data_IF_284763637961
#
_entry.id   IF_284763637961
#
_cell.length_a   1.000
_cell.length_b   1.000
_cell.length_c   1.000
_cell.angle_alpha   90.00
_cell.angle_beta   90.00
_cell.angle_gamma   90.00
#
_symmetry.space_group_name_H-M   'P 1'
#
loop_
_entity.id
_entity.type
_entity.pdbx_description
1 polymer ?
#
# COMPACT_ATOMS: atom_id res chain seq x y z
N UNK A 1 5.64 10.19 -28.92
CA UNK A 1 4.88 11.27 -27.89
C UNK A 1 5.29 11.80 -26.64
N UNK A 2 5.24 12.75 -26.65
CA UNK A 2 5.81 13.07 -24.95
C UNK A 2 4.34 13.12 -23.82
N UNK A 3 4.85 12.44 -22.82
CA UNK A 3 3.71 12.45 -22.06
C UNK A 3 3.14 13.66 -21.17
N UNK A 4 2.01 14.35 -21.73
CA UNK A 4 1.73 15.04 -20.86
C UNK A 4 0.61 14.91 -20.14
N UNK A 5 0.87 15.47 -18.71
CA UNK A 5 0.10 15.61 -17.42
C UNK A 5 -1.40 15.89 -18.07
N UNK A 6 -2.22 14.98 -17.62
CA UNK A 6 -3.66 15.73 -18.03
C UNK A 6 -4.67 16.64 -16.71
N UNK A 7 -4.81 18.10 -16.71
CA UNK A 7 -4.95 19.15 -16.03
C UNK A 7 -5.19 18.07 -14.22
N UNK A 8 -5.15 18.49 -13.34
CA UNK A 8 -5.34 18.08 -12.40
C UNK A 8 -4.77 16.61 -11.92
N UNK A 9 -4.06 15.88 -12.35
CA UNK A 9 -3.13 15.16 -11.90
C UNK A 9 -2.44 15.09 -10.80
N UNK A 10 -2.58 16.40 -9.92
CA UNK A 10 -2.19 16.20 -8.61
C UNK A 10 -2.94 16.62 -7.91
N UNK A 11 -4.82 15.89 -7.97
CA UNK A 11 -5.31 16.52 -7.04
C UNK A 11 -5.44 15.35 -5.73
N UNK A 12 -5.19 14.15 -6.65
CA UNK A 12 -5.02 13.35 -5.68
C UNK A 12 -3.96 12.88 -4.22
N UNK A 13 -3.08 14.49 -4.62
CA UNK A 13 -1.44 14.05 -3.71
C UNK A 13 -2.90 15.57 -2.51
N UNK A 14 -3.27 15.74 -2.67
CA UNK A 14 -3.87 16.69 -1.47
C UNK A 14 -5.38 16.44 -1.23
N UNK A 15 -5.40 14.78 -1.43
CA UNK A 15 -6.78 14.23 -1.01
C UNK A 15 -6.75 13.47 -0.28
N UNK A 16 -5.80 12.24 0.71
CA UNK A 16 -5.63 12.13 1.50
C UNK A 16 -4.48 11.54 2.15
N UNK A 17 -3.89 10.98 3.20
CA UNK A 17 -2.87 10.20 3.18
C UNK A 17 -2.61 8.82 2.25
N UNK A 18 -1.44 8.08 2.06
CA UNK A 18 -1.44 7.42 1.12
C UNK A 18 -0.67 6.34 1.75
N UNK A 19 -1.45 5.07 1.65
CA UNK A 19 -1.50 3.69 1.91
C UNK A 19 0.01 2.97 0.95
N UNK A 20 1.13 2.88 1.85
CA UNK A 20 2.43 2.21 1.54
C UNK A 20 2.38 0.83 2.08
N UNK A 21 3.45 0.02 1.29
CA UNK A 21 3.75 -1.58 1.18
C UNK A 21 4.94 -1.09 2.47
N UNK A 22 5.17 -2.38 3.11
CA UNK A 22 6.27 -1.85 4.00
C UNK A 22 7.65 -2.00 3.75
N UNK A 23 8.20 -2.17 2.29
CA UNK A 23 9.15 -2.23 1.89
C UNK A 23 9.70 -1.09 1.29
N UNK A 24 7.69 -0.40 0.73
CA UNK A 24 8.39 0.85 -0.09
C UNK A 24 8.70 2.52 0.94
N UNK A 25 8.22 1.83 2.05
CA UNK A 25 8.77 2.89 3.39
C UNK A 25 10.11 3.39 2.83
N UNK A 26 11.24 2.15 2.96
CA UNK A 26 12.33 2.27 2.74
C UNK A 26 12.98 3.14 1.26
N UNK A 27 12.09 2.65 0.27
CA UNK A 27 12.38 3.26 -0.87
C UNK A 27 12.34 4.91 -0.65
N UNK A 28 10.95 4.93 -0.26
CA UNK A 28 10.39 6.54 -0.21
C UNK A 28 10.91 7.21 0.88
N UNK A 29 11.26 6.84 2.49
CA UNK A 29 12.78 7.77 2.97
C UNK A 29 14.04 7.45 2.52
N UNK A 30 14.39 6.65 1.42
CA UNK A 30 15.57 6.96 0.87
C UNK A 30 15.52 8.56 -0.14
N UNK A 31 14.49 8.38 -0.72
CA UNK A 31 14.45 9.56 -1.92
C UNK A 31 13.98 10.91 -1.37
N UNK A 32 13.15 10.47 -0.20
CA UNK A 32 12.95 11.99 0.71
C UNK A 32 14.38 12.75 1.16
N UNK A 33 15.31 12.10 1.53
CA UNK A 33 16.56 12.21 1.97
C UNK A 33 17.34 13.10 0.98
N UNK A 34 17.29 11.62 -0.06
CA UNK A 34 18.04 12.54 -1.85
C UNK A 34 17.50 14.05 -2.00
N UNK A 35 15.87 14.44 -1.99
CA UNK A 35 14.95 15.26 -2.50
C UNK A 35 15.19 16.07 -1.18
N UNK A 36 16.05 15.86 -0.02
CA UNK A 36 15.79 16.70 1.14
C UNK A 36 14.58 17.38 1.46
N UNK A 37 13.19 16.83 1.61
CA UNK A 37 11.92 16.03 2.01
C UNK A 37 11.97 15.73 3.32
N UNK A 38 10.87 16.28 4.37
CA UNK A 38 10.48 15.59 5.08
C UNK A 38 9.19 14.48 5.11
N UNK A 39 8.95 13.43 5.16
CA UNK A 39 7.98 12.54 5.29
C UNK A 39 7.97 11.66 6.45
N UNK A 40 6.90 11.47 6.67
CA UNK A 40 6.11 10.83 8.11
C UNK A 40 5.49 9.59 7.35
N UNK A 41 6.10 8.27 8.33
CA UNK A 41 4.85 7.13 7.89
C UNK A 41 4.48 7.03 9.05
N UNK A 42 3.05 6.23 9.31
CA UNK A 42 2.54 5.28 10.84
C UNK A 42 2.46 4.25 10.30
N UNK A 43 2.40 3.01 11.29
CA UNK A 43 1.69 2.06 10.55
C UNK A 43 0.21 1.72 10.87
N UNK A 44 -0.33 1.00 9.79
CA UNK A 44 -1.67 1.17 9.57
C UNK A 44 -2.28 -0.01 9.89
N UNK A 45 -1.83 -1.27 9.49
CA UNK A 45 -2.23 -2.59 9.97
C UNK A 45 -0.81 -3.31 10.47
N UNK A 46 -1.16 -3.68 11.52
CA UNK A 46 -0.66 -4.79 12.45
C UNK A 46 -1.05 -5.89 12.70
N UNK A 47 0.39 -7.03 13.19
CA UNK A 47 -0.53 -8.15 13.80
C UNK A 47 0.96 -8.26 14.99
N UNK A 48 0.05 -8.62 16.07
CA UNK A 48 1.15 -9.53 17.19
C UNK A 48 1.48 -10.54 16.75
N UNK A 49 3.31 -10.75 16.83
CA UNK A 49 3.84 -12.02 17.38
C UNK A 49 4.42 -12.20 18.98
N UNK A 50 3.59 -12.91 19.28
CA UNK A 50 3.86 -13.17 21.05
C UNK A 50 5.20 -14.05 21.40
N UNK A 51 5.81 -14.97 20.10
CA UNK A 51 6.76 -15.67 20.44
C UNK A 51 7.71 -14.65 20.44
N UNK A 52 7.92 -13.47 19.36
CA UNK A 52 9.18 -12.69 19.64
C UNK A 52 8.97 -11.44 20.39
N UNK A 53 7.37 -10.95 20.95
CA UNK A 53 6.96 -10.40 21.21
C UNK A 53 6.89 -8.46 20.61
N UNK A 54 6.69 -9.00 19.22
CA UNK A 54 6.70 -7.74 18.44
C UNK A 54 5.09 -7.64 17.83
N UNK A 55 5.14 -6.45 17.34
CA UNK A 55 4.36 -5.94 16.26
C UNK A 55 4.58 -6.06 15.08
N UNK A 56 3.69 -6.78 14.27
CA UNK A 56 4.39 -6.42 12.60
C UNK A 56 3.59 -5.67 11.91
N UNK A 57 4.22 -4.36 11.28
CA UNK A 57 3.39 -3.59 10.68
C UNK A 57 3.21 -4.25 9.01
N UNK A 58 2.14 -4.41 8.34
CA UNK A 58 2.17 -4.89 6.88
C UNK A 58 1.39 -3.94 6.39
N UNK A 59 1.46 -2.22 6.77
CA UNK A 59 0.87 -0.97 5.99
C UNK A 59 1.24 0.16 6.99
N UNK A 60 1.40 0.91 5.98
CA UNK A 60 1.65 2.64 7.10
C UNK A 60 0.94 3.50 5.94
N UNK A 61 0.42 4.65 6.53
CA UNK A 61 0.17 5.18 5.64
C UNK A 61 1.29 6.77 5.62
N UNK A 62 1.66 7.01 4.46
CA UNK A 62 2.24 7.93 4.18
C UNK A 62 1.44 9.57 4.48
N UNK A 63 2.14 9.80 5.34
CA UNK A 63 0.91 11.51 5.93
C UNK A 63 1.11 12.14 4.61
N UNK A 64 0.56 13.52 4.84
CA UNK A 64 0.37 14.35 4.11
C UNK A 64 0.88 15.80 4.60
N UNK A 65 1.74 16.56 4.47
CA UNK A 65 2.67 17.84 5.08
C UNK A 65 1.79 18.92 5.50
N UNK A 66 2.15 19.55 6.48
CA UNK A 66 1.67 20.53 7.31
C UNK A 66 0.14 21.78 6.36
N UNK A 67 0.90 21.24 5.24
CA UNK A 67 -0.16 22.06 4.30
C UNK A 67 -1.36 21.37 3.69
N UNK A 68 -1.33 19.74 3.88
CA UNK A 68 -2.28 18.91 3.18
C UNK A 68 -2.14 18.21 2.43
N UNK A 69 -0.84 18.57 1.62
CA UNK A 69 -0.65 18.09 0.52
C UNK A 69 0.76 16.70 1.05
N UNK A 70 0.67 16.18 -0.17
CA UNK A 70 1.46 14.74 -0.57
C UNK A 70 3.08 15.79 -0.18
N UNK A 71 4.18 14.95 0.79
CA UNK A 71 5.39 15.98 0.81
C UNK A 71 6.41 15.78 -0.15
N UNK A 72 5.94 14.79 -1.27
CA UNK A 72 7.03 15.09 -2.96
C UNK A 72 6.03 15.98 -3.95
N UNK A 73 4.95 16.58 -3.51
CA UNK A 73 4.30 17.74 -4.32
C UNK A 73 4.81 18.58 -4.55
N UNK A 74 5.80 19.52 -5.75
CA UNK A 74 6.37 20.38 -6.25
C UNK A 74 5.00 20.99 -7.06
N UNK A 75 4.39 21.74 -6.09
CA UNK A 75 3.61 22.79 -7.33
C UNK A 75 2.77 21.47 -8.06
N UNK A 76 2.45 21.39 -9.18
CA UNK A 76 1.59 19.98 -9.56
C UNK A 76 2.70 18.99 -10.46
N UNK A 77 3.57 18.88 -10.01
CA UNK A 77 4.40 18.00 -10.44
C UNK A 77 4.79 17.13 -9.02
N UNK A 78 4.67 15.56 -9.44
CA UNK A 78 5.05 15.22 -8.67
C UNK A 78 6.77 14.55 -8.71
N UNK A 79 7.67 14.75 -7.47
CA UNK A 79 9.00 14.34 -7.59
C UNK A 79 9.63 12.98 -7.47
N UNK A 80 8.60 12.17 -7.30
CA UNK A 80 8.99 10.85 -7.29
C UNK A 80 8.20 10.13 -8.85
N UNK A 81 7.52 10.81 -9.66
CA UNK A 81 7.56 10.88 -11.13
C UNK A 81 8.05 9.37 -12.10
N UNK A 82 9.68 9.90 -12.25
CA UNK A 82 10.66 9.29 -12.93
C UNK A 82 11.55 8.50 -12.01
N UNK A 83 11.68 8.77 -10.61
CA UNK A 83 11.97 7.58 -9.45
C UNK A 83 11.16 6.36 -9.20
N UNK A 84 10.52 6.13 -8.07
CA UNK A 84 9.86 5.37 -7.70
C UNK A 84 8.15 6.20 -7.12
N UNK A 85 7.26 6.33 -7.98
CA UNK A 85 6.01 6.43 -7.44
C UNK A 85 5.61 5.09 -6.50
N UNK A 86 4.58 5.54 -5.58
CA UNK A 86 4.32 4.11 -5.12
C UNK A 86 3.16 3.50 -5.77
N UNK A 87 3.21 2.22 -5.60
CA UNK A 87 2.39 1.22 -6.11
C UNK A 87 0.83 1.55 -5.97
N UNK A 88 0.40 1.87 -5.10
CA UNK A 88 -0.94 3.02 -4.90
C UNK A 88 -1.40 4.45 -5.85
N UNK A 89 -0.25 5.10 -5.88
CA UNK A 89 -0.61 6.26 -6.14
C UNK A 89 -0.27 5.59 -8.03
N UNK A 90 0.34 4.94 -8.32
CA UNK A 90 0.17 4.09 -9.82
C UNK A 90 -1.19 3.80 -9.86
N UNK A 91 -1.27 3.24 -9.05
CA UNK A 91 -3.05 2.29 -9.34
C UNK A 91 -3.70 3.53 -10.07
N UNK A 92 -3.65 4.92 -8.75
CA UNK A 92 -4.56 5.54 -9.46
C UNK A 92 -5.32 5.88 -10.70
N UNK A 93 -6.95 5.98 -11.13
CA UNK A 93 -7.30 6.00 -9.81
C UNK A 93 -8.56 4.72 -8.74
N UNK A 94 -7.94 3.67 -9.42
CA UNK A 94 -8.29 2.28 -9.02
C UNK A 94 -7.59 2.04 -7.60
N UNK A 95 -8.28 1.99 -6.51
CA UNK A 95 -7.49 1.83 -5.20
C UNK A 95 -8.81 0.83 -4.39
N UNK A 96 -8.05 0.62 -3.65
CA UNK A 96 -8.17 -0.26 -2.60
C UNK A 96 -8.96 0.63 -1.70
N UNK A 97 -10.74 0.34 -2.02
CA UNK A 97 -11.28 1.01 -0.72
C UNK A 97 -11.21 0.21 0.78
N UNK A 98 -11.42 -0.98 1.11
CA UNK A 98 -11.24 -1.44 2.02
C UNK A 98 -9.90 -2.74 1.95
N UNK A 99 -9.35 -2.82 3.06
CA UNK A 99 -8.29 -3.70 3.18
C UNK A 99 -8.42 -4.01 4.55
N UNK A 100 -8.90 -5.47 4.35
CA UNK A 100 -9.21 -6.32 5.67
C UNK A 100 -8.23 -7.71 5.69
N UNK A 101 -6.94 -7.28 7.17
CA UNK A 101 -6.54 -8.78 7.20
C UNK A 101 -7.35 -9.32 8.32
N UNK A 102 -7.71 -10.76 8.26
CA UNK A 102 -7.92 -11.49 9.40
C UNK A 102 -7.10 -13.16 9.66
N UNK A 103 -7.09 -13.23 11.32
CA UNK A 103 -5.91 -14.54 11.08
C UNK A 103 -7.06 -15.09 11.76
N UNK A 104 -6.72 -16.48 11.02
CA UNK A 104 -7.61 -17.75 11.54
C UNK A 104 -6.77 -18.60 11.85
N UNK A 105 -6.87 -18.45 13.53
CA UNK A 105 -5.85 -19.65 14.33
C UNK A 105 -5.86 -21.23 13.93
N UNK A 106 -6.69 -21.44 13.91
CA UNK A 106 -7.38 -23.07 13.33
C UNK A 106 -6.02 -23.16 12.33
N UNK A 107 -6.43 -22.83 11.07
CA UNK A 107 -5.59 -22.91 10.13
C UNK A 107 -3.90 -22.45 10.02
N UNK A 108 -3.93 -21.40 11.01
CA UNK A 108 -2.84 -20.51 10.85
C UNK A 108 -2.18 -19.79 10.21
N UNK A 109 -3.23 -19.33 9.38
CA UNK A 109 -3.63 -18.53 8.60
C UNK A 109 -3.63 -17.01 8.48
N UNK A 110 -2.84 -16.24 7.71
CA UNK A 110 -3.33 -14.66 7.64
C UNK A 110 -3.62 -14.50 6.34
N UNK A 111 -5.45 -13.97 6.67
CA UNK A 111 -6.46 -13.94 5.45
C UNK A 111 -6.43 -12.59 5.10
N UNK A 112 -6.90 -12.09 3.80
CA UNK A 112 -6.86 -10.85 3.13
C UNK A 112 -8.35 -10.54 2.15
N UNK A 113 -9.04 -9.65 2.30
CA UNK A 113 -10.05 -9.70 1.77
C UNK A 113 -9.76 -8.53 1.29
N UNK A 114 -10.12 -7.47 -0.12
CA UNK A 114 -9.86 -6.32 -0.38
C UNK A 114 -10.68 -6.00 -1.71
N UNK A 115 -11.18 -4.71 -1.66
CA UNK A 115 -12.74 -4.18 -2.00
C UNK A 115 -11.83 -3.09 -2.95
N UNK A 116 -12.31 -3.21 -4.45
CA UNK A 116 -11.28 -1.79 -4.99
C UNK A 116 -12.77 -0.94 -4.98
N UNK A 117 -12.80 0.12 -5.79
CA UNK A 117 -13.30 1.39 -6.37
C UNK A 117 -12.77 2.07 -7.30
N UNK A 118 -13.08 2.72 -8.11
CA UNK A 118 -13.06 3.74 -9.24
C UNK A 118 -13.19 5.11 -8.18
N UNK A 119 -11.88 5.75 -8.11
CA UNK A 119 -12.24 7.34 -7.38
C UNK A 119 -12.27 8.06 -8.46
N UNK A 120 -13.90 9.17 -8.13
CA UNK A 120 -14.19 10.39 -8.57
C UNK A 120 -13.61 11.39 -8.33
N UNK A 121 -12.65 11.61 -7.35
CA UNK A 121 -11.22 12.04 -7.87
C UNK A 121 -10.62 12.72 -8.70
N UNK A 122 -10.59 11.34 -9.42
CA UNK A 122 -9.89 11.81 -10.98
C UNK A 122 -10.83 12.29 -11.62
N UNK A 123 -10.61 13.81 -12.48
CA UNK A 123 -11.19 14.67 -13.38
C UNK A 123 -11.81 13.70 -14.79
N UNK A 124 -11.26 12.59 -14.91
CA UNK A 124 -11.60 11.99 -16.33
C UNK A 124 -12.83 10.61 -15.94
N UNK A 125 -12.68 10.32 -14.61
CA UNK A 125 -13.59 9.14 -13.94
C UNK A 125 -14.84 10.15 -13.83
N UNK A 126 -14.72 10.68 -13.53
CA UNK A 126 -15.61 12.10 -13.24
C UNK A 126 -16.60 12.64 -14.01
N UNK A 127 -15.83 12.98 -15.45
CA UNK A 127 -15.98 13.07 -16.70
C UNK A 127 -17.04 12.05 -17.68
N UNK A 128 -16.14 11.05 -17.21
CA UNK A 128 -16.55 9.79 -18.48
C UNK A 128 -17.34 8.85 -17.46
N UNK A 129 -18.00 8.84 -16.56
CA UNK A 129 -18.66 7.83 -16.11
C UNK A 129 -19.74 8.34 -14.95
N UNK A 130 -21.01 7.70 -14.72
CA UNK A 130 -22.06 7.79 -14.14
C UNK A 130 -21.38 7.20 -13.01
N UNK A 131 -21.88 7.58 -11.77
CA UNK A 131 -22.33 6.86 -10.18
C UNK A 131 -22.45 5.31 -10.11
N UNK A 132 -23.30 4.76 -11.25
CA UNK A 132 -23.73 3.45 -11.39
C UNK A 132 -22.53 2.91 -12.11
N UNK A 133 -21.77 3.63 -13.21
CA UNK A 133 -20.54 3.13 -14.12
C UNK A 133 -19.24 2.80 -13.01
N UNK A 134 -19.43 3.70 -11.85
CA UNK A 134 -18.22 3.98 -10.97
C UNK A 134 -18.69 2.46 -9.68
N UNK A 135 -19.83 1.84 -9.38
CA UNK A 135 -20.11 1.14 -8.26
C UNK A 135 -19.76 -0.40 -9.25
N UNK A 136 -20.08 -0.70 -10.98
CA UNK A 136 -19.63 -1.11 -11.38
C UNK A 136 -17.93 -1.57 -11.37
N UNK A 137 -17.54 -0.64 -11.63
CA UNK A 137 -15.96 -0.38 -11.38
C UNK A 137 -15.38 -1.72 -9.98
N UNK A 138 -16.15 -2.16 -9.13
CA UNK A 138 -15.56 -2.75 -7.92
C UNK A 138 -15.29 -3.97 -8.55
N UNK A 139 -16.16 -4.68 -10.03
CA UNK A 139 -15.67 -5.76 -10.50
C UNK A 139 -14.48 -5.52 -11.92
N UNK A 140 -12.50 -6.12 -11.21
CA UNK A 140 -11.88 -6.30 -11.75
C UNK A 140 -11.60 -6.37 -13.13
N UNK A 141 -12.58 -7.48 -13.51
CA UNK A 141 -13.14 -7.94 -15.14
C UNK A 141 -13.51 -6.63 -15.88
N UNK A 142 -14.25 -5.29 -15.31
CA UNK A 142 -15.03 -4.53 -15.56
C UNK A 142 -13.78 -3.19 -15.98
N UNK A 143 -13.28 -3.44 -14.36
CA UNK A 143 -12.44 -2.12 -14.34
C UNK A 143 -11.08 -2.16 -15.00
N UNK A 144 -10.84 -3.35 -15.38
CA UNK A 144 -9.42 -3.63 -16.71
C UNK A 144 -9.61 -2.76 -17.78
N UNK A 145 -11.36 -2.77 -18.32
CA UNK A 145 -11.69 -2.52 -19.76
C UNK A 145 -11.44 -1.02 -19.81
N UNK A 146 -11.50 -0.38 -18.85
CA UNK A 146 -11.17 0.89 -18.94
C UNK A 146 -9.82 2.05 -18.09
N UNK A 147 -9.27 1.03 -17.21
CA UNK A 147 -7.63 1.29 -17.07
C UNK A 147 -7.40 0.69 -16.68
N UNK A 148 -7.05 -0.02 -17.81
CA UNK A 148 -6.14 -1.43 -18.03
C UNK A 148 -4.21 -1.41 -17.01
N UNK A 149 -3.89 -0.14 -17.24
CA UNK A 149 -2.80 0.10 -16.58
C UNK A 149 -2.81 -0.19 -15.19
N UNK A 150 -3.71 1.10 -14.63
CA UNK A 150 -4.27 1.39 -13.12
C UNK A 150 -4.60 -0.02 -12.35
N UNK A 151 -5.12 -1.11 -13.21
CA UNK A 151 -5.68 -1.95 -12.42
C UNK A 151 -4.47 -3.33 -12.69
N UNK A 152 -3.90 -3.22 -13.61
CA UNK A 152 -2.53 -4.04 -13.43
C UNK A 152 -2.15 -3.52 -12.42
N UNK A 153 -1.44 -2.43 -12.18
CA UNK A 153 -0.78 -2.10 -10.86
C UNK A 153 -1.98 -2.44 -9.79
N UNK A 154 -2.66 -2.66 -9.76
CA UNK A 154 -3.39 -2.81 -8.44
C UNK A 154 -3.13 -4.25 -7.92
N UNK A 155 -3.68 -5.01 -9.28
CA UNK A 155 -3.26 -6.50 -8.90
C UNK A 155 -1.67 -6.59 -8.42
N UNK A 156 -0.91 -6.13 -8.93
CA UNK A 156 0.57 -6.19 -8.71
C UNK A 156 0.91 -5.64 -6.79
N UNK A 157 0.10 -4.72 -6.49
CA UNK A 157 0.03 -3.90 -5.37
C UNK A 157 -0.54 -5.43 -4.29
N UNK A 158 -1.92 -5.65 -4.70
CA UNK A 158 -1.99 -7.19 -4.40
C UNK A 158 -0.96 -8.49 -3.65
N UNK A 159 -0.22 -9.14 -5.04
CA UNK A 159 0.29 -9.92 -5.03
C UNK A 159 1.38 -9.89 -4.05
N UNK A 160 1.99 -8.73 -4.05
CA UNK A 160 2.82 -7.95 -2.84
C UNK A 160 2.40 -8.24 -1.27
N UNK A 161 1.28 -8.27 -1.08
CA UNK A 161 0.59 -8.14 -0.37
C UNK A 161 0.02 -9.28 0.37
N UNK A 162 -0.57 -10.34 -0.80
CA UNK A 162 -0.23 -11.48 -0.46
C UNK A 162 0.85 -12.24 -0.05
N UNK A 163 1.88 -11.68 -0.51
CA UNK A 163 3.27 -12.06 -0.39
C UNK A 163 3.67 -12.58 1.61
N UNK A 164 3.09 -10.78 1.56
CA UNK A 164 3.63 -10.60 3.37
C UNK A 164 2.63 -11.71 4.31
N UNK A 165 1.39 -12.19 3.76
CA UNK A 165 0.34 -12.99 4.53
C UNK A 165 0.76 -14.03 4.27
N UNK A 166 1.17 -14.50 2.98
CA UNK A 166 1.67 -15.63 3.19
C UNK A 166 2.87 -16.58 3.48
N UNK A 167 4.08 -15.36 3.53
CA UNK A 167 4.90 -15.95 4.38
C UNK A 167 4.80 -15.79 6.44
N UNK A 168 3.67 -14.94 6.41
CA UNK A 168 3.35 -14.76 7.70
C UNK A 168 2.91 -16.03 8.30
N UNK A 169 2.05 -16.68 7.36
CA UNK A 169 1.20 -17.54 7.55
C UNK A 169 1.86 -18.98 7.29
N UNK A 170 2.92 -19.16 6.58
CA UNK A 170 4.29 -20.08 6.81
C UNK A 170 5.09 -20.25 7.95
N UNK A 171 5.55 -19.07 8.67
CA UNK A 171 6.46 -18.94 9.85
C UNK A 171 5.17 -19.43 10.83
N UNK A 172 3.88 -19.19 11.07
CA UNK A 172 3.01 -19.56 12.17
C UNK A 172 2.92 -20.84 12.03
N UNK A 173 2.82 -21.41 10.41
CA UNK A 173 2.66 -22.82 10.59
C UNK A 173 4.19 -23.57 10.99
N UNK A 174 5.23 -23.40 10.83
CA UNK A 174 6.04 -24.16 11.42
C UNK A 174 6.30 -23.43 12.50
N UNK A 175 5.56 -22.80 13.34
CA UNK A 175 6.25 -22.72 14.55
C UNK A 175 6.79 -21.55 14.72
N UNK A 176 7.54 -21.22 13.76
CA UNK A 176 8.24 -19.48 13.77
C UNK A 176 7.97 -18.32 14.26
N UNK A 177 6.67 -18.40 14.22
CA UNK A 177 5.71 -17.17 14.88
C UNK A 177 4.67 -17.38 15.20
N UNK A 178 3.78 -16.90 16.37
CA UNK A 178 2.96 -17.56 17.24
C UNK A 178 1.96 -15.86 16.53
N UNK A 179 1.36 -15.60 16.02
CA UNK A 179 0.32 -14.43 15.72
C UNK A 179 -1.26 -14.38 16.29
N UNK A 180 -1.60 -13.15 16.51
CA UNK A 180 -2.63 -12.72 17.41
C UNK A 180 -2.41 -11.22 16.73
N UNK A 181 -3.92 -10.69 17.07
CA UNK A 181 -4.52 -9.54 16.82
C UNK A 181 -4.03 -8.63 17.77
N UNK A 182 -3.16 -7.19 17.26
CA UNK A 182 -2.09 -6.97 17.90
C UNK A 182 -2.75 -5.56 19.10
N UNK A 183 -3.85 -5.86 19.09
CA UNK A 183 -5.16 -4.53 20.21
C UNK A 183 -4.67 -5.50 21.70
N UNK A 184 -4.81 -6.50 21.25
CA UNK A 184 -4.02 -7.13 22.95
C UNK A 184 -2.89 -6.94 23.45
N UNK A 185 -1.73 -6.12 22.47
CA UNK A 185 -0.30 -6.12 22.96
C UNK A 185 -0.04 -4.72 22.74
N UNK A 186 -0.24 -3.82 23.17
CA UNK A 186 -0.52 -2.61 22.33
C UNK A 186 1.44 -2.29 23.14
N UNK A 187 1.88 -2.61 24.23
CA UNK A 187 3.45 -2.30 24.70
C UNK A 187 4.30 -3.38 23.52
N UNK A 188 4.20 -3.89 22.60
CA UNK A 188 4.86 -4.70 22.13
C UNK A 188 5.79 -3.10 21.12
N UNK A 189 7.05 -3.47 20.67
CA UNK A 189 7.14 -2.90 19.83
C UNK A 189 7.07 -2.82 18.57
N UNK A 190 6.75 -1.82 17.53
CA UNK A 190 6.41 -1.83 16.09
C UNK A 190 7.57 -2.29 15.50
N UNK A 191 7.68 -3.10 14.57
CA UNK A 191 8.41 -3.60 13.44
C UNK A 191 8.16 -3.56 12.07
N UNK A 192 9.01 -3.11 11.33
CA UNK A 192 8.49 -3.19 9.82
C UNK A 192 8.48 -4.12 9.44
N UNK A 193 7.36 -4.79 8.98
CA UNK A 193 6.94 -6.41 8.09
C UNK A 193 8.02 -6.58 7.35
N UNK A 194 8.24 -5.89 6.85
CA UNK A 194 9.47 -6.07 5.32
C UNK A 194 11.25 -6.23 6.28
N UNK A 195 11.45 -5.74 7.26
CA UNK A 195 12.79 -6.13 8.14
C UNK A 195 12.11 -7.25 9.01
N UNK A 196 10.87 -7.72 9.11
CA UNK A 196 10.33 -8.68 9.59
C UNK A 196 10.81 -9.99 8.99
N UNK A 197 9.94 -10.36 7.56
CA UNK A 197 10.18 -11.55 7.58
C UNK A 197 11.69 -11.61 6.33
N UNK A 198 12.11 -10.99 6.60
CA UNK A 198 14.04 -10.82 6.15
C UNK A 198 14.82 -11.44 6.80
N UNK A 199 14.45 -11.60 8.08
CA UNK A 199 15.01 -12.44 9.45
C UNK A 199 15.03 -13.71 9.44
N UNK A 200 13.93 -14.28 8.67
CA UNK A 200 13.46 -15.58 7.87
C UNK A 200 14.20 -15.80 6.48
N UNK A 201 13.76 -14.92 6.16
CA UNK A 201 14.27 -15.10 4.28
C UNK A 201 15.22 -13.54 4.16
N UNK A 202 16.57 -13.74 3.95
CA UNK A 202 17.37 -12.83 3.69
C UNK A 202 17.74 -12.46 2.54
N UNK A 203 17.31 -13.52 1.83
CA UNK A 203 17.35 -13.40 0.30
C UNK A 203 16.50 -12.46 -0.73
N UNK A 204 15.60 -11.62 0.53
CA UNK A 204 14.46 -10.99 0.27
C UNK A 204 14.88 -9.51 0.15
N UNK A 205 15.24 -9.17 -1.26
CA UNK A 205 15.85 -8.08 -1.12
C UNK A 205 14.84 -6.89 -2.05
N UNK A 206 14.79 -5.62 -1.67
CA UNK A 206 14.00 -4.18 -2.51
C UNK A 206 13.85 -4.99 -3.62
N UNK A 207 14.76 -5.08 -4.51
CA UNK A 207 14.86 -5.27 -5.92
C UNK A 207 13.94 -6.57 -6.14
N UNK A 208 13.35 -7.45 -5.92
CA UNK A 208 12.77 -8.98 -5.62
C UNK A 208 11.25 -8.07 -5.24
N UNK A 209 10.86 -6.91 -4.56
CA UNK A 209 9.98 -6.63 -4.35
C UNK A 209 9.10 -5.41 -5.13
N UNK A 210 10.22 -4.25 -6.00
CA UNK A 210 9.52 -3.88 -7.30
C UNK A 210 8.75 -4.20 -8.23
#
# INVERSE_FOLDING_TARGET
MTFRCEPGCALCCRASPVTVLPHEVYILQKYARDLGVEVVFTPAYKVADLKSSLRVALSYLMHLDEGGACPFLDGTRCMLHGLYKPLTCRSFPYLPKIIRYELDPAAREVRMDVKFVMSTLCPVVRRDLTAADVAHMANVKVAVKYAPREVGVAVKTLEKRYLYAKILSELWKRGEAELDEEGKYPFFPIINGFTYIRRFYPELTIEKFL
#
